data_IF_210943175741
#
_entry.id   IF_210943175741
#
_cell.length_a   1.000
_cell.length_b   1.000
_cell.length_c   1.000
_cell.angle_alpha   90.00
_cell.angle_beta   90.00
_cell.angle_gamma   90.00
#
_symmetry.space_group_name_H-M   'P 1'
#
loop_
_entity.id
_entity.type
_entity.pdbx_description
1 polymer ?
#
# COMPACT_ATOMS: atom_id res chain seq x y z
N UNK A 1 -32.04 -5.92 -53.70
CA UNK A 1 -31.09 -5.24 -52.69
C UNK A 1 -30.91 -5.25 -51.29
N UNK A 2 -31.89 -6.07 -50.57
CA UNK A 2 -31.81 -6.43 -49.49
C UNK A 2 -31.18 -7.37 -48.99
N UNK A 3 -31.52 -8.27 -49.80
CA UNK A 3 -30.54 -9.42 -48.97
C UNK A 3 -29.20 -9.69 -49.36
N UNK A 4 -28.34 -8.54 -50.02
CA UNK A 4 -26.89 -8.74 -50.29
C UNK A 4 -26.63 -7.83 -48.77
N UNK A 5 -27.37 -7.04 -48.52
CA UNK A 5 -27.17 -6.24 -47.12
C UNK A 5 -26.95 -6.86 -45.53
N UNK A 6 -28.57 -7.89 -45.93
CA UNK A 6 -28.52 -9.01 -44.62
C UNK A 6 -27.24 -9.91 -44.48
N UNK A 7 -26.45 -10.51 -45.89
CA UNK A 7 -25.39 -11.12 -46.48
C UNK A 7 -24.20 -10.66 -45.11
N UNK A 8 -23.93 -9.59 -45.68
CA UNK A 8 -22.96 -8.45 -45.47
C UNK A 8 -22.70 -8.35 -43.56
N UNK A 9 -23.89 -7.67 -43.18
CA UNK A 9 -24.08 -7.83 -41.21
C UNK A 9 -23.80 -8.74 -40.94
N UNK A 10 -24.34 -10.12 -41.05
CA UNK A 10 -24.02 -11.12 -40.69
C UNK A 10 -22.86 -11.87 -40.86
N UNK A 11 -22.00 -11.40 -42.07
CA UNK A 11 -20.60 -11.76 -41.99
C UNK A 11 -19.86 -10.81 -41.25
N UNK A 12 -20.39 -9.64 -40.86
CA UNK A 12 -19.83 -8.45 -39.73
C UNK A 12 -19.41 -9.09 -38.62
N UNK A 13 -21.20 -9.39 -38.04
CA UNK A 13 -21.33 -9.96 -36.39
C UNK A 13 -20.77 -11.33 -36.65
N UNK A 14 -20.73 -11.94 -37.08
CA UNK A 14 -19.83 -13.75 -37.10
C UNK A 14 -18.07 -12.59 -36.82
N UNK A 15 -17.52 -12.08 -37.52
CA UNK A 15 -16.62 -11.49 -37.29
C UNK A 15 -16.28 -11.00 -36.15
N UNK A 16 -17.42 -10.01 -35.82
CA UNK A 16 -17.04 -9.31 -34.25
C UNK A 16 -17.07 -10.37 -33.06
N UNK A 17 -18.03 -11.30 -33.21
CA UNK A 17 -17.85 -12.85 -32.21
C UNK A 17 -17.04 -13.45 -32.26
N UNK A 18 -16.23 -13.96 -33.02
CA UNK A 18 -14.78 -14.26 -33.63
C UNK A 18 -13.80 -13.72 -32.70
N UNK A 19 -13.81 -12.04 -33.18
CA UNK A 19 -12.80 -11.38 -32.35
C UNK A 19 -12.83 -11.30 -31.13
N UNK A 20 -14.48 -11.01 -30.10
CA UNK A 20 -14.61 -11.22 -28.72
C UNK A 20 -14.40 -12.42 -28.34
N UNK A 21 -14.31 -13.99 -28.99
CA UNK A 21 -14.17 -15.19 -28.45
C UNK A 21 -12.53 -15.23 -28.51
N UNK A 22 -11.67 -14.52 -29.55
CA UNK A 22 -10.46 -14.55 -29.12
C UNK A 22 -10.10 -13.81 -27.94
N UNK A 23 -10.55 -12.80 -28.01
CA UNK A 23 -10.25 -11.74 -27.01
C UNK A 23 -9.96 -12.20 -25.45
N UNK A 24 -11.56 -13.01 -25.37
CA UNK A 24 -11.95 -14.00 -24.06
C UNK A 24 -10.98 -14.93 -24.01
N UNK A 25 -10.61 -15.96 -24.81
CA UNK A 25 -9.58 -16.66 -24.90
C UNK A 25 -8.54 -16.31 -24.54
N UNK A 26 -8.24 -15.08 -24.93
CA UNK A 26 -6.48 -14.37 -24.68
C UNK A 26 -6.53 -14.35 -22.70
N UNK A 27 -7.65 -13.40 -22.59
CA UNK A 27 -7.91 -12.88 -21.50
C UNK A 27 -7.91 -14.13 -20.14
N UNK A 28 -8.21 -15.52 -20.41
CA UNK A 28 -8.28 -16.60 -19.57
C UNK A 28 -6.84 -16.80 -19.46
N UNK A 29 -6.13 -16.59 -20.35
CA UNK A 29 -4.50 -17.20 -20.45
C UNK A 29 -3.76 -16.35 -19.68
N UNK A 30 -4.31 -15.06 -19.72
CA UNK A 30 -3.39 -14.01 -19.16
C UNK A 30 -3.56 -13.94 -17.33
N UNK A 31 -4.69 -14.63 -17.04
CA UNK A 31 -5.58 -14.28 -16.12
C UNK A 31 -4.45 -15.57 -15.27
N UNK A 32 -4.83 -16.62 -15.96
CA UNK A 32 -4.10 -18.00 -15.48
C UNK A 32 -2.18 -17.73 -15.51
N UNK A 33 -1.98 -17.38 -13.78
CA UNK A 33 -0.71 -17.22 -13.49
C UNK A 33 0.12 -18.67 -14.05
N UNK A 34 -0.43 -19.87 -13.79
CA UNK A 34 0.45 -20.96 -14.19
C UNK A 34 0.55 -21.18 -15.42
N UNK A 35 -0.30 -20.95 -16.72
CA UNK A 35 -0.21 -21.22 -17.82
C UNK A 35 0.55 -20.09 -18.09
N UNK A 36 0.80 -18.77 -17.88
CA UNK A 36 1.76 -18.02 -18.35
C UNK A 36 3.57 -18.06 -17.81
N UNK A 37 3.38 -18.28 -16.62
CA UNK A 37 4.48 -18.83 -16.27
C UNK A 37 4.73 -20.55 -17.19
N UNK A 38 4.65 -21.22 -17.31
CA UNK A 38 4.98 -22.86 -18.11
C UNK A 38 3.39 -23.15 -19.03
N UNK A 39 3.72 -22.44 -20.05
CA UNK A 39 2.48 -22.95 -21.16
C UNK A 39 3.02 -23.91 -22.08
N UNK A 40 2.57 -24.68 -21.93
CA UNK A 40 3.40 -25.82 -22.69
C UNK A 40 2.35 -27.10 -23.82
N UNK A 41 1.90 -26.81 -24.89
CA UNK A 41 1.04 -27.65 -25.94
C UNK A 41 1.43 -29.12 -25.83
N UNK A 42 0.72 -30.12 -24.92
CA UNK A 42 1.44 -31.16 -24.94
C UNK A 42 0.67 -32.56 -26.01
N UNK A 43 -0.59 -31.85 -26.11
CA UNK A 43 -1.07 -32.63 -27.47
C UNK A 43 -0.24 -32.37 -28.56
N UNK A 44 0.19 -30.65 -29.08
CA UNK A 44 1.15 -30.18 -30.19
C UNK A 44 2.21 -31.23 -29.97
N UNK A 45 3.12 -30.92 -28.75
CA UNK A 45 3.95 -31.93 -28.51
C UNK A 45 4.27 -33.39 -29.12
N UNK A 46 3.31 -34.13 -28.31
CA UNK A 46 2.93 -35.35 -28.55
C UNK A 46 2.95 -36.11 -29.96
N UNK A 47 1.82 -34.91 -31.13
CA UNK A 47 2.07 -35.08 -32.62
C UNK A 47 3.36 -34.88 -32.98
N UNK A 48 3.88 -33.91 -32.87
CA UNK A 48 5.21 -34.08 -33.33
C UNK A 48 6.46 -34.59 -33.14
N UNK A 49 6.38 -35.49 -31.89
CA UNK A 49 7.32 -36.76 -31.27
C UNK A 49 6.78 -37.89 -32.10
N UNK A 50 5.36 -38.27 -32.43
CA UNK A 50 4.89 -39.16 -32.92
C UNK A 50 5.01 -38.89 -34.78
N UNK A 51 5.16 -37.81 -35.38
CA UNK A 51 5.90 -37.36 -36.81
C UNK A 51 7.07 -37.53 -36.95
N UNK A 52 7.73 -37.29 -36.02
CA UNK A 52 9.42 -37.78 -35.88
C UNK A 52 9.77 -38.98 -35.81
N UNK A 53 9.18 -39.72 -35.01
CA UNK A 53 8.80 -41.00 -34.99
C UNK A 53 8.49 -42.01 -36.38
N UNK A 54 7.63 -41.43 -37.16
CA UNK A 54 7.25 -41.77 -38.59
C UNK A 54 8.16 -41.89 -39.48
N UNK A 55 8.70 -40.73 -39.94
CA UNK A 55 9.61 -39.98 -40.36
C UNK A 55 11.00 -40.87 -40.13
N UNK A 56 11.22 -41.18 -38.82
CA UNK A 56 12.24 -42.17 -38.79
C UNK A 56 12.21 -43.34 -39.08
N UNK A 57 11.41 -43.90 -38.92
CA UNK A 57 10.55 -45.13 -39.11
C UNK A 57 10.75 -45.40 -40.66
N UNK A 58 10.28 -44.51 -41.49
CA UNK A 58 9.90 -44.56 -42.83
C UNK A 58 11.38 -44.34 -43.24
N UNK A 59 12.60 -43.26 -42.72
CA UNK A 59 13.96 -43.74 -43.49
C UNK A 59 14.42 -44.38 -43.39
N UNK A 60 14.21 -45.55 -42.24
CA UNK A 60 14.84 -46.83 -42.01
C UNK A 60 14.37 -47.87 -42.92
N UNK A 61 13.26 -48.06 -43.11
CA UNK A 61 12.35 -48.85 -44.08
C UNK A 61 13.18 -48.84 -45.56
N UNK A 62 12.83 -47.52 -46.18
CA UNK A 62 13.71 -46.86 -47.42
C UNK A 62 15.05 -46.99 -47.36
N UNK A 63 15.96 -47.20 -46.37
CA UNK A 63 17.41 -47.59 -46.45
C UNK A 63 17.37 -49.20 -46.40
N UNK A 64 16.63 -49.61 -46.04
CA UNK A 64 16.58 -51.15 -46.17
C UNK A 64 16.29 -51.75 -47.50
N UNK A 65 15.08 -51.02 -47.83
CA UNK A 65 14.73 -51.32 -49.82
C UNK A 65 16.07 -50.97 -50.37
N UNK A 66 16.70 -49.78 -50.19
CA UNK A 66 17.69 -49.82 -51.33
C UNK A 66 18.83 -50.24 -50.80
N UNK A 67 19.02 -51.04 -49.47
CA UNK A 67 19.97 -51.86 -49.53
C UNK A 67 20.10 -53.52 -50.34
N UNK A 68 18.88 -53.83 -50.61
CA UNK A 68 18.17 -55.10 -51.19
C UNK A 68 18.45 -54.87 -52.71
N UNK A 69 18.07 -53.82 -52.60
CA UNK A 69 17.85 -53.26 -54.54
C UNK A 69 19.57 -53.24 -54.72
N UNK A 70 20.09 -52.86 -54.07
CA UNK A 70 21.55 -52.62 -54.48
C UNK A 70 22.25 -54.13 -54.47
N UNK A 71 21.85 -55.10 -53.21
CA UNK A 71 22.49 -56.36 -53.63
C UNK A 71 21.99 -56.88 -54.43
N UNK A 72 20.76 -56.98 -54.99
CA UNK A 72 19.92 -57.75 -56.19
C UNK A 72 21.47 -56.75 -57.37
N UNK A 73 21.61 -55.74 -57.62
CA UNK A 73 22.36 -55.33 -58.53
C UNK A 73 23.39 -56.30 -58.68
N UNK A 74 24.19 -56.08 -57.17
CA UNK A 74 25.78 -56.51 -57.52
C UNK A 74 25.69 -58.20 -57.88
N UNK A 75 24.63 -59.00 -57.75
CA UNK A 75 24.38 -60.30 -57.95
C UNK A 75 24.34 -60.37 -59.34
N UNK A 76 23.43 -59.21 -60.26
CA UNK A 76 23.57 -59.48 -61.63
C UNK A 76 24.79 -59.53 -62.24
N UNK A 77 25.61 -58.22 -61.76
CA UNK A 77 26.86 -57.71 -62.30
C UNK A 77 27.83 -58.76 -61.88
N UNK A 78 28.18 -59.76 -60.91
CA UNK A 78 28.74 -61.02 -61.01
C UNK A 78 28.33 -61.82 -61.79
N UNK A 79 26.93 -62.50 -61.97
CA UNK A 79 26.64 -63.53 -62.48
C UNK A 79 27.01 -62.71 -64.44
N UNK A 80 26.89 -61.70 -64.74
CA UNK A 80 27.00 -61.34 -66.27
C UNK A 80 29.06 -61.39 -66.34
N UNK A 81 29.74 -60.82 -65.19
CA UNK A 81 30.67 -60.82 -65.36
C UNK A 81 31.73 -62.30 -64.96
N UNK A 82 30.89 -63.37 -64.62
CA UNK A 82 31.03 -64.26 -65.09
C UNK A 82 31.24 -65.20 -65.58
N UNK A 83 29.67 -65.00 -66.77
CA UNK A 83 29.65 -65.32 -68.01
C UNK A 83 30.56 -64.65 -69.29
N UNK A 84 30.75 -63.38 -69.17
CA UNK A 84 31.52 -63.07 -69.71
C UNK A 84 33.27 -63.43 -69.98
N UNK A 85 33.29 -63.56 -68.54
CA UNK A 85 35.23 -64.64 -68.71
C UNK A 85 34.95 -65.84 -68.83
N UNK A 86 33.62 -66.66 -68.63
CA UNK A 86 33.54 -67.58 -69.54
C UNK A 86 33.70 -67.97 -71.14
N UNK A 87 32.71 -66.90 -71.67
CA UNK A 87 32.72 -66.32 -72.75
C UNK A 87 34.23 -66.46 -73.55
N UNK A 88 34.53 -65.26 -72.94
CA UNK A 88 36.11 -65.25 -73.31
C UNK A 88 37.06 -66.41 -73.30
N UNK A 89 36.87 -66.95 -72.37
CA UNK A 89 37.94 -68.25 -72.25
C UNK A 89 37.66 -69.41 -73.25
N UNK A 90 36.61 -69.61 -73.47
CA UNK A 90 36.24 -70.70 -74.91
C UNK A 90 36.36 -70.05 -75.92
N UNK A 91 36.34 -69.27 -76.18
CA UNK A 91 36.48 -68.01 -77.45
C UNK A 91 37.90 -68.08 -77.36
N UNK A 92 38.82 -67.65 -76.46
CA UNK A 92 40.11 -68.02 -76.58
C UNK A 92 40.50 -69.45 -77.06
N UNK A 93 39.85 -70.58 -76.47
CA UNK A 93 40.33 -71.97 -76.93
C UNK A 93 40.04 -72.45 -77.56
N UNK A 94 38.66 -72.19 -78.53
CA UNK A 94 38.26 -72.57 -79.94
C UNK A 94 39.60 -71.89 -80.64
N UNK A 95 39.91 -70.30 -80.81
CA UNK A 95 41.14 -69.93 -81.31
C UNK A 95 42.00 -70.40 -81.75
N UNK A 96 42.53 -70.89 -80.40
CA UNK A 96 43.83 -71.75 -80.32
C UNK A 96 43.79 -73.14 -81.12
N UNK A 97 42.80 -73.83 -81.12
CA UNK A 97 42.17 -75.06 -81.70
C UNK A 97 42.58 -74.56 -83.32
N UNK A 98 42.11 -73.81 -83.86
CA UNK A 98 41.60 -73.44 -84.81
C UNK A 98 42.72 -72.84 -86.03
N UNK A 99 44.05 -72.43 -84.86
CA UNK A 99 45.51 -71.97 -84.75
C UNK A 99 46.33 -73.21 -85.20
N UNK A 100 46.01 -73.64 -84.09
CA UNK A 100 46.60 -75.15 -84.04
C UNK A 100 46.33 -76.38 -85.54
N UNK A 101 45.21 -76.47 -85.84
CA UNK A 101 44.71 -77.30 -87.17
C UNK A 101 45.74 -76.50 -88.46
N UNK A 102 45.89 -75.28 -88.52
CA UNK A 102 46.17 -74.42 -89.53
C UNK A 102 47.82 -73.99 -89.36
N UNK A 103 48.36 -74.82 -88.01
CA UNK A 103 49.67 -74.99 -88.13
C UNK A 103 50.35 -76.17 -88.27
N UNK A 104 49.10 -77.25 -88.62
CA UNK A 104 49.54 -78.57 -89.68
C UNK A 104 49.39 -78.63 -91.13
N UNK A 105 48.95 -77.43 -91.68
CA UNK A 105 48.61 -77.66 -93.05
C UNK A 105 50.41 -77.26 -93.62
N UNK A 106 50.47 -77.66 -94.20
CA UNK A 106 51.96 -77.77 -95.11
C UNK A 106 51.96 -76.09 -95.91
N UNK A 107 52.68 -75.67 -95.40
CA UNK A 107 52.96 -73.80 -95.86
C UNK A 107 53.69 -73.81 -97.33
N UNK A 108 53.39 -74.06 -98.47
CA UNK A 108 53.73 -73.21 -99.06
C UNK A 108 54.96 -73.88 -99.90
N UNK A 109 55.17 -74.66 -100.98
CA UNK A 109 55.74 -75.26 -101.73
C UNK A 109 56.48 -74.87 -102.99
N UNK A 110 56.45 -73.24 -102.97
CA UNK A 110 56.72 -72.58 -103.89
C UNK A 110 58.36 -72.12 -104.19
N UNK A 111 58.90 -71.88 -104.92
CA UNK A 111 60.06 -71.10 -104.81
C UNK A 111 60.29 -69.80 -105.21
N UNK A 112 60.40 -69.37 -103.89
CA UNK A 112 60.76 -67.41 -103.89
C UNK A 112 61.14 -66.95 -105.19
N UNK A 113 60.32 -66.21 -105.99
CA UNK A 113 60.07 -65.46 -106.61
C UNK A 113 60.62 -64.15 -106.40
N UNK A 114 62.34 -63.80 -107.20
CA UNK A 114 62.85 -62.52 -106.97
C UNK A 114 63.03 -62.00 -105.96
N UNK A 115 64.17 -60.93 -106.03
CA UNK A 115 64.21 -59.75 -104.39
C UNK A 115 62.88 -59.58 -104.54
N UNK A 116 63.09 -59.13 -103.25
CA UNK A 116 61.61 -58.58 -102.99
C UNK A 116 61.00 -56.87 -103.73
N UNK A 117 59.72 -56.83 -104.31
CA UNK A 117 59.27 -55.73 -104.69
C UNK A 117 59.44 -54.90 -103.98
N UNK A 118 60.12 -53.55 -104.43
CA UNK A 118 60.79 -52.69 -103.86
C UNK A 118 59.14 -51.92 -104.23
N UNK A 119 58.04 -51.43 -103.00
CA UNK A 119 56.87 -50.88 -103.15
C UNK A 119 56.83 -49.07 -103.37
N UNK A 120 58.42 -48.69 -102.94
CA UNK A 120 58.35 -47.74 -103.48
C UNK A 120 58.67 -46.71 -104.85
N UNK A 121 59.39 -48.23 -105.11
CA UNK A 121 59.61 -47.52 -106.66
C UNK A 121 58.33 -47.86 -107.64
N UNK A 122 57.34 -48.47 -107.05
CA UNK A 122 56.07 -49.10 -108.13
C UNK A 122 55.52 -47.86 -107.92
N UNK A 123 54.78 -47.74 -109.35
CA UNK A 123 53.53 -47.15 -110.08
C UNK A 123 52.39 -47.32 -109.37
N UNK A 124 51.25 -46.29 -109.47
CA UNK A 124 50.38 -46.46 -108.70
C UNK A 124 49.30 -47.51 -108.90
N UNK A 125 49.57 -48.10 -110.26
CA UNK A 125 48.43 -48.66 -111.07
C UNK A 125 48.91 -50.31 -110.61
N UNK A 126 50.19 -50.22 -109.98
CA UNK A 126 50.56 -51.90 -109.52
C UNK A 126 50.08 -52.40 -108.02
N UNK A 127 48.90 -51.06 -107.79
CA UNK A 127 48.58 -51.41 -105.94
C UNK A 127 49.62 -52.31 -104.93
N UNK A 128 50.71 -51.61 -104.93
CA UNK A 128 51.97 -52.55 -104.04
C UNK A 128 51.96 -51.24 -103.21
N UNK A 129 51.96 -49.90 -103.34
CA UNK A 129 51.98 -48.56 -102.17
C UNK A 129 50.82 -47.96 -102.14
N UNK A 130 50.35 -48.13 -100.98
CA UNK A 130 49.10 -47.32 -100.56
C UNK A 130 49.12 -46.30 -99.57
N UNK A 131 49.48 -44.70 -99.88
CA UNK A 131 49.67 -44.03 -99.16
C UNK A 131 48.82 -43.63 -97.58
N UNK A 132 47.72 -44.49 -97.57
CA UNK A 132 46.85 -44.58 -96.42
C UNK A 132 47.26 -45.54 -95.45
N UNK A 133 48.60 -46.71 -96.00
CA UNK A 133 49.27 -47.40 -94.89
C UNK A 133 49.76 -47.33 -93.76
N UNK A 134 49.83 -45.92 -93.94
CA UNK A 134 50.72 -45.02 -92.82
C UNK A 134 52.29 -46.22 -92.06
N UNK A 135 53.29 -46.15 -92.52
CA UNK A 135 53.80 -47.00 -92.08
C UNK A 135 54.62 -46.66 -90.95
N UNK A 136 54.86 -45.06 -90.56
CA UNK A 136 55.00 -44.75 -89.12
C UNK A 136 54.00 -44.30 -87.62
N UNK A 137 52.76 -45.24 -88.48
CA UNK A 137 51.69 -45.42 -86.92
C UNK A 137 52.58 -45.51 -86.00
N UNK A 138 53.59 -46.49 -85.32
CA UNK A 138 53.42 -47.21 -84.45
C UNK A 138 55.04 -45.71 -83.65
N UNK A 139 55.29 -45.03 -84.67
CA UNK A 139 56.06 -44.01 -84.46
C UNK A 139 55.40 -42.90 -83.75
N UNK A 140 54.40 -42.72 -84.54
CA UNK A 140 53.15 -41.55 -84.68
C UNK A 140 52.72 -41.35 -83.22
N UNK A 141 51.72 -43.25 -82.76
CA UNK A 141 51.33 -43.18 -81.46
C UNK A 141 52.27 -43.21 -80.68
N UNK A 142 53.64 -43.51 -80.38
CA UNK A 142 54.38 -43.47 -79.35
C UNK A 142 54.69 -42.06 -79.13
N UNK A 143 54.58 -41.33 -79.93
CA UNK A 143 54.64 -40.19 -80.02
C UNK A 143 53.34 -39.06 -79.14
N UNK A 144 52.42 -39.48 -79.56
CA UNK A 144 50.79 -38.79 -79.10
C UNK A 144 51.24 -39.56 -77.82
N UNK A 145 51.75 -41.03 -77.21
CA UNK A 145 51.20 -40.96 -76.09
C UNK A 145 52.30 -40.41 -75.14
N UNK A 146 53.94 -39.97 -76.05
CA UNK A 146 54.91 -39.13 -74.96
C UNK A 146 53.95 -37.70 -74.37
N UNK A 147 52.94 -37.06 -75.45
CA UNK A 147 52.54 -35.59 -75.07
C UNK A 147 51.64 -35.88 -74.33
N UNK A 148 50.71 -36.85 -74.54
CA UNK A 148 49.49 -36.74 -73.15
C UNK A 148 50.14 -37.27 -72.03
N UNK A 149 51.36 -38.28 -72.05
CA UNK A 149 52.01 -38.50 -70.40
C UNK A 149 53.15 -36.71 -70.07
N UNK A 150 53.29 -36.58 -71.01
CA UNK A 150 53.73 -35.21 -70.54
C UNK A 150 52.55 -33.80 -70.23
N UNK A 151 51.21 -33.85 -70.77
CA UNK A 151 50.30 -33.14 -70.46
C UNK A 151 49.61 -33.04 -69.26
N UNK A 152 49.16 -34.77 -69.12
CA UNK A 152 48.87 -35.09 -67.33
C UNK A 152 49.75 -35.17 -66.35
N UNK A 153 50.93 -35.22 -66.71
CA UNK A 153 52.18 -34.90 -65.56
C UNK A 153 52.14 -33.61 -65.35
N UNK A 154 52.33 -32.46 -66.18
CA UNK A 154 51.97 -30.96 -66.29
C UNK A 154 50.57 -30.58 -65.43
N UNK A 155 49.24 -31.23 -65.94
CA UNK A 155 48.22 -30.85 -65.07
C UNK A 155 47.99 -31.38 -63.90
N UNK A 156 48.69 -32.40 -63.66
CA UNK A 156 48.81 -33.19 -62.04
C UNK A 156 49.78 -32.50 -61.40
N UNK A 157 50.80 -31.95 -61.42
CA UNK A 157 51.54 -31.38 -60.77
C UNK A 157 51.03 -29.16 -60.69
N UNK A 158 50.30 -28.48 -61.61
CA UNK A 158 49.51 -27.57 -61.29
C UNK A 158 48.23 -27.80 -60.44
N UNK A 159 47.60 -29.41 -60.85
CA UNK A 159 46.54 -29.33 -59.53
C UNK A 159 47.28 -29.15 -58.01
N UNK A 160 47.98 -30.14 -58.07
CA UNK A 160 48.77 -30.34 -56.99
C UNK A 160 49.03 -29.02 -55.82
N UNK A 161 50.22 -28.00 -57.10
CA UNK A 161 50.52 -27.07 -56.32
C UNK A 161 49.33 -25.71 -55.66
N UNK A 162 48.05 -25.58 -57.09
CA UNK A 162 47.11 -24.92 -56.71
C UNK A 162 46.15 -25.74 -55.11
N UNK A 163 46.13 -26.98 -55.12
CA UNK A 163 45.67 -27.51 -53.78
C UNK A 163 46.36 -26.83 -52.84
N UNK A 164 47.90 -27.22 -52.63
CA UNK A 164 48.56 -26.70 -51.91
C UNK A 164 48.30 -25.57 -51.43
N UNK A 165 48.18 -24.28 -52.25
CA UNK A 165 47.96 -22.97 -52.42
C UNK A 165 46.61 -23.19 -51.29
N UNK A 166 45.71 -23.32 -51.91
CA UNK A 166 44.22 -23.38 -51.33
C UNK A 166 44.35 -23.59 -49.72
N UNK A 167 45.11 -24.61 -49.28
CA UNK A 167 45.65 -25.48 -48.13
C UNK A 167 46.47 -24.42 -46.98
N UNK A 168 47.22 -23.47 -47.96
CA UNK A 168 48.08 -22.55 -46.83
C UNK A 168 47.35 -21.48 -46.51
N UNK A 169 45.99 -21.02 -47.77
CA UNK A 169 44.99 -20.08 -47.33
C UNK A 169 44.41 -20.36 -46.52
N UNK A 170 43.58 -21.72 -46.54
CA UNK A 170 42.43 -22.12 -45.34
C UNK A 170 43.23 -21.87 -43.81
N UNK A 171 44.86 -22.53 -43.44
CA UNK A 171 45.22 -22.01 -42.64
C UNK A 171 45.58 -20.99 -42.39
N UNK A 172 46.32 -20.35 -43.32
CA UNK A 172 46.80 -18.86 -42.66
C UNK A 172 44.79 -18.19 -42.44
N UNK A 173 43.89 -18.40 -43.12
CA UNK A 173 42.56 -18.11 -42.41
C UNK A 173 42.07 -18.43 -41.00
N UNK A 174 42.23 -19.66 -40.88
CA UNK A 174 42.22 -20.07 -39.73
C UNK A 174 42.92 -19.92 -38.40
N UNK A 175 44.03 -19.59 -38.32
CA UNK A 175 45.00 -18.88 -37.68
C UNK A 175 44.71 -17.82 -36.72
N UNK A 176 43.92 -16.60 -38.51
CA UNK A 176 43.01 -15.38 -38.24
C UNK A 176 42.32 -15.59 -37.15
N UNK A 177 41.09 -16.57 -37.80
CA UNK A 177 40.34 -16.98 -36.64
C UNK A 177 40.26 -16.90 -35.46
N UNK A 178 41.42 -18.09 -35.11
CA UNK A 178 42.40 -18.03 -33.51
C UNK A 178 42.25 -16.89 -32.76
N UNK A 179 43.41 -16.14 -33.71
CA UNK A 179 43.46 -14.62 -33.10
C UNK A 179 42.63 -13.90 -32.81
N UNK A 180 41.30 -13.77 -33.93
CA UNK A 180 40.25 -13.20 -33.36
C UNK A 180 39.24 -13.25 -32.33
N UNK A 181 38.96 -14.73 -31.73
CA UNK A 181 38.77 -15.45 -31.01
C UNK A 181 39.53 -15.14 -29.55
N UNK A 182 40.20 -15.19 -29.68
CA UNK A 182 41.58 -15.46 -28.32
C UNK A 182 41.14 -13.35 -28.24
N UNK A 183 41.35 -12.39 -28.75
CA UNK A 183 41.11 -11.21 -28.60
C UNK A 183 39.53 -10.78 -27.87
N UNK A 184 39.02 -11.43 -28.24
CA UNK A 184 37.37 -11.33 -28.26
C UNK A 184 37.34 -11.86 -26.78
N UNK A 185 37.62 -13.47 -26.83
CA UNK A 185 37.80 -13.32 -25.48
C UNK A 185 38.28 -12.78 -24.29
N UNK A 186 39.22 -12.05 -24.47
CA UNK A 186 40.08 -11.02 -23.65
C UNK A 186 39.20 -9.51 -23.06
N UNK A 187 38.99 -9.35 -24.38
CA UNK A 187 37.80 -8.02 -24.17
C UNK A 187 36.62 -8.59 -23.39
N UNK A 188 36.24 -9.81 -23.43
CA UNK A 188 35.20 -10.28 -22.24
C UNK A 188 35.26 -10.22 -21.01
N UNK A 189 36.69 -10.84 -21.20
CA UNK A 189 37.40 -11.22 -19.79
C UNK A 189 37.18 -9.65 -18.86
N UNK A 190 38.10 -8.76 -19.31
CA UNK A 190 38.09 -7.49 -19.08
C UNK A 190 36.91 -6.40 -18.83
N UNK A 191 36.23 -6.80 -19.73
CA UNK A 191 35.13 -6.01 -19.90
C UNK A 191 33.91 -6.75 -18.69
N UNK A 192 34.08 -8.17 -18.24
CA UNK A 192 33.84 -8.86 -16.81
C UNK A 192 34.21 -8.62 -15.63
N UNK A 193 35.36 -7.94 -15.53
CA UNK A 193 36.53 -8.00 -14.73
C UNK A 193 35.84 -6.24 -14.16
N UNK A 194 36.04 -5.46 -15.24
CA UNK A 194 34.85 -3.95 -14.93
C UNK A 194 34.20 -3.95 -14.31
N UNK A 195 32.84 -4.70 -15.09
CA UNK A 195 31.59 -4.44 -14.61
C UNK A 195 31.68 -5.33 -13.03
N UNK A 196 32.49 -6.26 -12.82
CA UNK A 196 32.71 -6.63 -11.34
C UNK A 196 33.15 -5.23 -10.14
N UNK A 197 34.00 -4.84 -10.74
CA UNK A 197 34.76 -3.65 -9.46
C UNK A 197 33.49 -2.45 -10.37
N UNK A 198 32.66 -2.42 -10.58
CA UNK A 198 32.32 -1.43 -10.87
C UNK A 198 30.94 -1.28 -9.56
N UNK A 199 30.14 -3.10 -10.07
CA UNK A 199 29.19 -3.42 -9.01
C UNK A 199 30.04 -2.98 -7.62
N UNK A 200 31.09 -3.46 -6.81
CA UNK A 200 31.32 -3.41 -6.02
C UNK A 200 31.66 -2.04 -5.86
N UNK A 201 32.33 -0.99 -6.45
CA UNK A 201 32.08 0.42 -6.40
C UNK A 201 31.02 1.28 -5.81
N UNK A 202 29.65 0.53 -6.64
CA UNK A 202 28.29 0.99 -6.57
C UNK A 202 27.85 0.33 -4.81
N UNK A 203 28.47 -0.96 -4.69
CA UNK A 203 27.66 -1.52 -2.99
C UNK A 203 28.34 -0.63 -2.16
N UNK A 204 29.83 -0.59 -2.03
CA UNK A 204 30.47 0.68 -1.19
C UNK A 204 29.96 1.69 -0.74
N UNK A 205 29.71 2.59 -2.32
CA UNK A 205 28.80 4.05 -1.89
C UNK A 205 27.29 3.52 -1.76
N UNK A 206 26.63 2.74 -1.91
CA UNK A 206 25.44 2.69 -1.36
C UNK A 206 25.30 2.24 0.30
N UNK A 207 26.31 1.44 0.78
CA UNK A 207 26.70 1.09 1.89
C UNK A 207 26.67 2.12 3.20
N UNK A 208 28.05 3.43 2.34
CA UNK A 208 28.41 4.51 2.85
C UNK A 208 27.13 5.77 3.20
N UNK A 209 26.37 5.58 1.45
CA UNK A 209 25.12 6.64 2.15
C UNK A 209 23.92 6.20 2.78
N UNK A 210 23.70 4.76 2.97
CA UNK A 210 22.88 4.34 3.82
C UNK A 210 23.08 4.23 5.62
N UNK A 211 24.37 4.05 5.48
CA UNK A 211 25.07 4.74 6.97
C UNK A 211 25.04 6.19 6.95
N UNK A 212 25.47 6.98 6.30
CA UNK A 212 25.43 8.68 6.44
C UNK A 212 23.66 8.97 6.89
N UNK A 213 22.82 7.94 5.93
CA UNK A 213 21.25 8.41 6.27
C UNK A 213 21.25 8.31 7.44
N UNK A 214 21.39 6.90 7.92
CA UNK A 214 21.12 6.44 9.17
C UNK A 214 21.45 7.43 10.27
N UNK A 215 22.88 7.96 10.33
CA UNK A 215 23.43 8.88 11.36
C UNK A 215 22.18 10.02 11.05
N UNK A 216 21.89 10.81 9.96
CA UNK A 216 21.40 11.98 9.95
C UNK A 216 19.92 11.72 11.01
N UNK A 217 19.43 11.21 10.21
CA UNK A 217 18.16 10.10 10.88
C UNK A 217 18.28 9.95 12.37
N UNK A 218 19.04 9.65 13.08
CA UNK A 218 19.25 9.57 14.64
C UNK A 218 19.55 10.80 14.88
N UNK A 219 20.33 11.41 14.50
CA UNK A 219 20.56 13.13 14.71
C UNK A 219 19.31 13.90 14.77
N UNK A 220 18.34 13.64 13.68
CA UNK A 220 16.96 14.29 13.62
C UNK A 220 16.11 14.11 14.79
N UNK A 221 16.06 12.86 15.08
CA UNK A 221 15.61 12.21 16.19
C UNK A 221 15.56 12.74 17.52
N UNK A 222 16.91 12.51 17.58
CA UNK A 222 17.95 13.29 18.37
C UNK A 222 17.06 14.95 18.76
N UNK A 223 17.03 15.61 18.02
CA UNK A 223 16.65 17.16 17.70
C UNK A 223 15.23 16.99 17.92
N UNK A 224 14.26 16.09 17.35
CA UNK A 224 13.32 16.19 17.48
C UNK A 224 13.23 15.84 19.07
N UNK A 225 13.59 14.51 19.81
CA UNK A 225 13.26 14.70 21.21
C UNK A 225 13.51 15.64 22.30
N UNK A 226 14.54 16.29 21.66
CA UNK A 226 15.01 17.72 22.16
C UNK A 226 14.14 19.05 22.14
N UNK A 227 13.22 18.91 20.97
CA UNK A 227 12.65 19.97 21.00
C UNK A 227 11.30 19.55 21.56
N UNK A 228 10.78 18.69 21.71
CA UNK A 228 9.41 18.21 22.39
C UNK A 228 10.05 18.18 23.82
N UNK A 229 10.98 17.59 24.42
CA UNK A 229 11.33 18.05 25.63
C UNK A 229 11.52 19.61 26.00
N UNK A 230 11.71 20.50 25.24
CA UNK A 230 11.41 22.15 25.34
C UNK A 230 10.17 22.45 25.17
N UNK A 231 9.56 21.76 24.80
CA UNK A 231 7.96 22.45 24.56
C UNK A 231 7.34 21.64 25.71
N UNK A 232 7.75 20.93 25.86
CA UNK A 232 6.78 19.94 27.40
C UNK A 232 7.23 20.82 28.33
N UNK A 233 8.62 21.12 28.72
CA UNK A 233 8.87 21.96 30.05
C UNK A 233 8.40 23.32 30.14
N UNK A 234 7.73 24.08 28.54
CA UNK A 234 7.74 25.27 27.85
C UNK A 234 6.10 25.38 28.98
N UNK A 235 5.74 24.23 28.27
CA UNK A 235 3.50 24.13 28.50
C UNK A 235 3.71 23.91 29.85
N UNK A 236 4.83 23.21 30.24
CA UNK A 236 4.27 22.64 32.17
C UNK A 236 4.32 23.61 32.79
N UNK A 237 5.82 24.37 32.62
CA UNK A 237 5.77 25.56 33.14
C UNK A 237 4.98 27.25 32.72
N UNK A 238 4.11 26.92 31.71
CA UNK A 238 3.53 27.74 31.35
C UNK A 238 2.48 28.97 32.11
N UNK A 239 2.09 29.86 32.49
CA UNK A 239 1.79 30.93 33.34
C UNK A 239 -0.09 30.72 33.38
N UNK A 240 -0.03 30.49 32.19
CA UNK A 240 -1.13 30.48 31.72
C UNK A 240 -2.40 29.01 32.04
N UNK A 241 -1.50 28.18 31.61
CA UNK A 241 -2.04 26.70 31.99
C UNK A 241 -1.44 26.19 33.49
N UNK A 242 -0.70 26.52 34.11
CA UNK A 242 -0.81 26.38 35.40
C UNK A 242 -1.70 27.70 36.51
N UNK A 243 -2.66 28.49 35.61
CA UNK A 243 -3.65 29.59 36.27
C UNK A 243 -2.74 30.52 37.16
N UNK A 244 -1.63 30.70 36.91
CA UNK A 244 -0.50 31.84 37.90
C UNK A 244 -1.22 32.77 38.24
N UNK A 245 -1.22 33.14 39.98
CA UNK A 245 -2.46 34.52 39.64
C UNK A 245 -1.37 35.41 39.85
N UNK A 246 -0.04 35.51 39.84
CA UNK A 246 0.52 36.83 39.87
C UNK A 246 0.70 37.43 38.84
N UNK A 247 0.09 37.16 37.44
CA UNK A 247 -0.29 37.86 36.68
C UNK A 247 -1.26 38.57 36.63
N UNK A 248 -2.07 38.54 37.71
CA UNK A 248 -3.22 39.37 37.91
C UNK A 248 -2.83 40.62 38.49
N UNK A 249 -1.66 40.65 39.06
CA UNK A 249 -1.00 41.98 40.03
C UNK A 249 -0.75 43.17 39.05
N UNK A 250 -1.30 44.37 39.24
CA UNK A 250 -0.85 45.46 38.80
C UNK A 250 0.33 45.87 38.47
N UNK A 251 0.93 46.20 37.51
CA UNK A 251 2.30 47.03 37.83
C UNK A 251 2.11 48.04 38.19
N UNK A 252 0.93 49.06 38.18
CA UNK A 252 0.82 50.66 38.67
C UNK A 252 1.05 50.29 40.16
N UNK A 253 0.23 49.41 41.24
CA UNK A 253 -0.26 49.39 42.40
C UNK A 253 -0.31 48.39 43.18
N UNK A 254 0.60 47.23 44.01
CA UNK A 254 0.24 45.84 44.39
C UNK A 254 -0.72 46.04 45.24
N UNK A 255 -1.83 46.49 45.30
CA UNK A 255 -3.37 46.24 45.84
C UNK A 255 -4.12 46.03 44.87
N UNK A 256 -4.01 46.90 43.42
CA UNK A 256 -4.65 46.87 42.61
C UNK A 256 -4.74 45.59 41.69
N UNK A 257 -5.70 44.65 41.34
CA UNK A 257 -5.71 44.05 40.59
C UNK A 257 -6.24 44.17 39.35
N UNK A 258 -5.09 43.70 37.88
CA UNK A 258 -5.79 43.62 36.72
C UNK A 258 -7.40 42.94 36.51
N UNK A 259 -8.04 43.50 35.43
CA UNK A 259 -9.79 43.07 35.77
C UNK A 259 -9.60 42.27 34.37
N UNK A 260 -9.08 41.73 33.94
CA UNK A 260 -9.03 40.92 32.77
C UNK A 260 -7.72 39.45 33.34
N UNK A 261 -7.62 39.78 34.17
CA UNK A 261 -6.56 38.56 34.81
C UNK A 261 -7.36 38.36 36.15
N UNK A 262 -8.33 38.68 36.59
CA UNK A 262 -9.04 38.31 37.67
C UNK A 262 -9.41 37.00 37.97
N UNK A 263 -9.24 36.57 38.62
CA UNK A 263 -9.47 34.58 39.34
C UNK A 263 -10.27 34.64 40.94
N UNK A 264 -10.60 35.15 41.32
CA UNK A 264 -11.33 35.01 42.64
C UNK A 264 -10.09 35.61 43.47
N UNK A 265 -11.10 35.71 44.80
CA UNK A 265 -10.09 35.86 45.96
C UNK A 265 -8.96 34.90 46.47
N UNK A 266 -7.48 35.71 47.43
CA UNK A 266 -7.17 34.33 47.43
C UNK A 266 -7.42 33.21 48.85
N UNK A 267 -7.14 32.63 49.13
CA UNK A 267 -7.29 31.41 50.22
C UNK A 267 -7.60 31.89 51.56
N UNK A 268 -6.96 32.90 51.97
CA UNK A 268 -6.34 33.87 53.17
C UNK A 268 -7.23 35.29 53.34
N UNK A 269 -7.76 35.61 52.13
CA UNK A 269 -8.91 36.68 51.71
C UNK A 269 -9.83 35.87 52.34
N UNK A 270 -10.48 34.85 51.48
CA UNK A 270 -11.91 34.30 52.13
C UNK A 270 -11.70 33.75 52.96
N UNK A 271 -10.59 32.98 54.21
CA UNK A 271 -10.67 32.51 55.23
C UNK A 271 -10.81 33.99 56.03
N UNK A 272 -10.44 35.09 55.83
CA UNK A 272 -10.42 36.14 56.20
C UNK A 272 -12.41 36.88 56.42
N UNK A 273 -12.50 36.40 55.58
CA UNK A 273 -14.40 37.15 55.01
C UNK A 273 -14.87 36.43 55.72
N UNK A 274 -14.61 35.10 55.59
CA UNK A 274 -15.58 34.09 56.53
C UNK A 274 -15.13 34.36 58.12
N UNK A 275 -14.28 34.68 58.82
CA UNK A 275 -13.80 35.25 60.02
C UNK A 275 -14.71 35.88 60.40
N UNK A 276 -14.73 36.96 59.60
CA UNK A 276 -15.69 38.64 59.64
C UNK A 276 -16.75 37.89 59.86
N UNK A 277 -17.98 37.46 58.71
CA UNK A 277 -18.77 36.76 59.22
C UNK A 277 -19.03 36.20 59.90
N UNK A 278 -17.85 35.31 60.89
CA UNK A 278 -18.83 34.54 61.67
C UNK A 278 -18.77 36.04 63.43
N UNK A 279 -17.70 36.87 63.22
CA UNK A 279 -17.61 38.03 63.94
C UNK A 279 -18.85 38.49 63.87
N UNK A 280 -19.19 39.28 62.25
CA UNK A 280 -21.20 39.71 62.56
C UNK A 280 -22.23 38.67 62.81
N UNK A 281 -22.06 37.64 62.67
CA UNK A 281 -23.15 36.47 63.33
C UNK A 281 -23.20 36.55 65.01
N UNK A 282 -22.01 36.75 65.31
CA UNK A 282 -21.73 36.62 66.72
C UNK A 282 -22.42 38.44 67.26
N UNK A 283 -22.09 39.24 66.90
CA UNK A 283 -22.46 40.66 66.84
C UNK A 283 -23.69 40.79 67.01
N UNK A 284 -24.46 40.41 66.11
CA UNK A 284 -26.05 40.38 65.84
C UNK A 284 -26.62 39.56 66.90
N UNK A 285 -26.23 38.21 67.08
CA UNK A 285 -27.22 37.40 68.08
C UNK A 285 -26.80 38.16 69.83
N UNK A 286 -25.72 39.13 69.36
CA UNK A 286 -25.10 39.77 71.16
C UNK A 286 -26.00 40.96 71.38
N UNK A 287 -26.88 41.45 69.96
CA UNK A 287 -27.33 42.73 70.09
C UNK A 287 -28.80 42.12 70.52
N UNK A 288 -29.07 41.23 69.74
CA UNK A 288 -30.69 40.69 69.48
C UNK A 288 -30.41 40.10 70.87
N UNK A 289 -29.94 39.54 71.28
CA UNK A 289 -29.72 39.49 73.67
C UNK A 289 -30.29 40.39 74.21
N UNK A 290 -29.95 41.59 73.79
CA UNK A 290 -29.78 42.88 74.40
C UNK A 290 -30.78 43.28 74.27
N UNK A 291 -31.67 43.27 73.36
CA UNK A 291 -33.10 43.90 72.45
C UNK A 291 -33.84 42.99 73.57
N UNK A 292 -33.58 41.82 73.57
CA UNK A 292 -34.57 40.72 74.29
C UNK A 292 -34.84 41.17 75.98
N UNK A 293 -33.61 41.38 76.81
CA UNK A 293 -33.69 41.85 77.64
C UNK A 293 -34.01 43.25 78.43
N UNK A 294 -33.75 44.40 77.37
CA UNK A 294 -34.29 45.84 77.55
C UNK A 294 -36.22 45.75 77.09
N UNK A 295 -36.26 44.61 76.23
CA UNK A 295 -37.83 44.66 75.83
C UNK A 295 -38.37 44.04 77.21
N UNK A 296 -38.15 43.03 77.71
CA UNK A 296 -38.25 42.35 79.07
C UNK A 296 -38.20 43.14 80.47
N UNK A 297 -37.13 44.04 80.40
CA UNK A 297 -36.95 44.91 81.65
C UNK A 297 -37.52 46.26 80.88
N UNK A 298 -38.28 46.65 79.86
CA UNK A 298 -39.53 47.58 79.85
C UNK A 298 -41.06 47.09 79.85
N UNK A 299 -41.06 45.99 80.10
CA UNK A 299 -41.88 45.02 80.14
C UNK A 299 -42.52 44.63 81.47
N UNK A 300 -41.22 44.59 82.40
CA UNK A 300 -41.69 44.69 83.71
C UNK A 300 -42.11 45.85 84.49
N UNK A 301 -41.56 47.29 83.68
CA UNK A 301 -41.22 48.21 84.06
C UNK A 301 -42.46 48.91 83.56
N UNK A 302 -43.52 48.65 82.93
CA UNK A 302 -45.03 48.55 82.44
C UNK A 302 -45.74 48.01 83.56
N UNK A 303 -45.26 46.30 83.76
CA UNK A 303 -46.51 46.17 84.70
C UNK A 303 -46.49 46.01 86.12
N UNK A 304 -45.05 46.77 86.44
CA UNK A 304 -44.84 47.42 87.73
C UNK A 304 -46.16 48.98 88.18
N UNK A 305 -45.65 49.62 86.82
CA UNK A 305 -46.69 51.13 86.43
C UNK A 305 -48.49 51.08 86.08
N UNK A 306 -48.33 49.85 85.97
CA UNK A 306 -50.01 49.32 85.30
C UNK A 306 -50.38 49.19 86.82
N UNK A 307 -49.26 48.21 87.62
CA UNK A 307 -50.19 47.56 89.33
C UNK A 307 -50.09 48.75 90.25
N UNK A 308 -49.39 50.43 90.56
CA UNK A 308 -49.49 50.79 90.86
C UNK A 308 -50.70 51.93 90.61
N UNK A 309 -50.71 51.81 89.16
CA UNK A 309 -52.10 53.04 88.67
C UNK A 309 -53.18 52.15 89.32
N UNK A 310 -53.18 50.78 89.31
CA UNK A 310 -54.79 49.52 89.61
C UNK A 310 -55.13 50.59 91.20
N UNK A 311 -53.69 50.08 91.84
CA UNK A 311 -53.72 50.19 93.29
C UNK A 311 -54.41 51.99 93.78
N UNK A 312 -53.82 52.89 93.39
CA UNK A 312 -54.16 54.42 93.39
C UNK A 312 -55.92 54.36 92.76
N UNK A 313 -56.60 53.90 91.69
CA UNK A 313 -57.53 53.61 91.01
C UNK A 313 -58.46 53.39 92.14
N UNK A 314 -57.81 52.32 92.67
CA UNK A 314 -59.10 51.35 93.84
C UNK A 314 -59.02 52.09 94.87
N UNK A 315 -57.77 52.80 95.34
CA UNK A 315 -57.69 53.50 96.60
C UNK A 315 -58.57 54.86 96.38
N UNK A 316 -58.41 55.65 95.34
CA UNK A 316 -59.30 56.68 95.17
C UNK A 316 -61.19 56.15 94.75
N UNK A 317 -61.47 55.22 94.55
CA UNK A 317 -62.65 54.54 94.34
C UNK A 317 -62.87 54.20 95.99
N UNK A 318 -62.12 53.51 97.27
CA UNK A 318 -62.50 53.62 98.41
C UNK A 318 -62.57 54.63 98.78
N UNK A 319 -61.89 55.88 98.87
CA UNK A 319 -62.03 57.51 99.08
C UNK A 319 -63.38 58.01 98.42
N UNK A 320 -63.47 57.63 97.10
CA UNK A 320 -64.99 58.68 97.04
C UNK A 320 -65.87 57.58 97.52
N UNK A 321 -66.09 56.10 97.65
CA UNK A 321 -67.49 55.51 98.60
C UNK A 321 -67.35 56.23 99.86
N UNK A 322 -65.91 56.13 100.38
CA UNK A 322 -66.20 56.31 102.00
C UNK A 322 -67.02 57.73 102.29
N UNK A 323 -66.42 58.77 101.36
CA UNK A 323 -66.97 60.53 101.69
C UNK A 323 -68.12 60.45 100.61
N UNK A 324 -68.93 59.56 100.31
CA UNK A 324 -70.33 59.86 99.90
C UNK A 324 -70.95 59.04 100.74
N UNK A 325 -70.43 57.96 101.52
CA UNK A 325 -71.16 57.44 103.00
C UNK A 325 -71.34 58.62 104.29
N UNK A 326 -70.17 59.10 104.60
CA UNK A 326 -70.19 60.53 105.00
C UNK A 326 -71.41 61.22 104.75
N UNK A 327 -71.78 61.78 103.49
CA UNK A 327 -72.52 62.58 103.02
C UNK A 327 -73.95 61.91 103.01
N UNK A 328 -73.57 60.89 102.91
CA UNK A 328 -75.32 60.39 103.41
C UNK A 328 -75.46 60.22 104.67
N UNK A 329 -74.71 60.18 105.65
CA UNK A 329 -75.02 59.97 107.38
C UNK A 329 -75.41 61.50 107.54
N UNK A 330 -74.52 62.51 107.33
CA UNK A 330 -75.08 64.12 107.31
C UNK A 330 -76.01 64.16 106.66
N UNK A 331 -76.51 63.90 105.76
CA UNK A 331 -77.90 64.00 105.19
C UNK A 331 -79.36 63.30 105.83
N UNK A 332 -78.90 62.34 106.42
CA UNK A 332 -79.87 61.72 107.61
C UNK A 332 -79.78 62.36 108.83
N UNK A 333 -78.87 62.67 109.58
CA UNK A 333 -78.57 63.27 110.73
C UNK A 333 -79.54 64.80 110.24
N UNK A 334 -79.54 65.92 109.16
CA UNK A 334 -80.47 66.99 109.11
C UNK A 334 -81.27 66.54 108.31
N UNK A 335 -81.89 64.87 107.96
CA UNK A 335 -83.15 65.12 108.13
C UNK A 335 -83.85 64.47 109.55
N UNK A 336 -83.40 64.15 110.06
CA UNK A 336 -83.76 63.81 111.74
C UNK A 336 -83.77 65.13 112.61
N UNK A 337 -83.11 66.08 112.04
CA UNK A 337 -83.22 67.71 112.63
C UNK A 337 -84.24 68.15 112.33
N UNK A 338 -84.37 68.18 110.99
CA UNK A 338 -85.81 68.63 110.44
C UNK A 338 -87.07 68.27 111.14
N UNK A 339 -86.93 66.70 111.21
CA UNK A 339 -88.46 66.34 111.89
C UNK A 339 -88.47 66.86 112.92
N UNK A 340 -87.58 66.78 113.94
CA UNK A 340 -87.88 67.00 115.54
C UNK A 340 -88.02 68.60 115.17
N UNK A 341 -87.75 69.68 114.56
CA UNK A 341 -87.72 70.79 114.35
C UNK A 341 -89.57 71.00 113.88
N UNK A 342 -89.82 70.66 113.27
CA UNK A 342 -91.50 70.32 112.82
C UNK A 342 -92.38 69.68 113.92
N UNK A 343 -91.95 68.76 114.67
CA UNK A 343 -92.72 68.07 115.64
C UNK A 343 -92.69 69.76 116.83
N UNK A 344 -91.71 70.51 117.25
CA UNK A 344 -91.51 71.47 117.79
C UNK A 344 -92.63 72.55 117.35
N UNK A 345 -92.43 73.06 116.19
CA UNK A 345 -93.45 73.32 115.54
C UNK A 345 -95.26 73.79 115.61
N UNK A 346 -95.57 72.07 115.53
CA UNK A 346 -96.61 71.77 116.02
C UNK A 346 -96.79 72.07 117.56
N UNK A 347 -96.30 71.86 118.34
CA UNK A 347 -96.15 71.83 119.61
C UNK A 347 -97.11 73.27 120.08
N UNK A 348 -96.12 74.47 119.60
CA UNK A 348 -96.18 75.67 119.61
C UNK A 348 -97.62 76.46 118.67
N UNK A 349 -98.73 75.58 118.32
CA UNK A 349 -99.13 76.28 117.02
C UNK A 349 -100.71 76.70 117.70
N UNK A 350 -100.49 76.44 119.00
CA UNK A 350 -102.11 76.67 119.34
C UNK A 350 -101.44 77.64 121.36
N UNK A 351 -101.58 79.23 121.22
CA UNK A 351 -100.99 79.69 122.54
C UNK A 351 -102.55 79.34 123.37
N UNK A 352 -102.05 79.06 124.70
CA UNK A 352 -103.30 79.04 125.99
C UNK A 352 -103.63 80.01 126.64
N UNK A 353 -104.15 80.23 126.81
CA UNK A 353 -105.07 81.48 127.78
C UNK A 353 -105.18 80.84 129.24
N UNK A 354 -104.41 82.00 130.18
CA UNK A 354 -104.28 81.54 131.42
C UNK A 354 -104.97 82.63 131.84
N UNK A 355 -105.49 81.97 133.65
CA UNK A 355 -107.02 81.90 134.43
C UNK A 355 -106.55 83.54 134.93
N UNK A 356 -105.42 84.32 134.32
CA UNK A 356 -105.30 85.55 134.36
C UNK A 356 -106.21 86.66 133.74
N UNK A 357 -106.40 86.08 133.22
CA UNK A 357 -106.87 86.61 131.49
C UNK A 357 -108.32 87.48 131.29
N UNK A 358 -109.35 86.93 132.86
CA UNK A 358 -110.72 87.16 133.20
C UNK A 358 -111.47 87.76 133.88
N UNK A 359 -110.13 88.03 134.77
CA UNK A 359 -109.80 89.20 135.99
C UNK A 359 -109.68 90.12 135.59
N UNK A 360 -109.34 90.77 134.62
CA UNK A 360 -109.37 92.35 134.12
C UNK A 360 -110.97 93.13 133.89
N UNK A 361 -111.80 92.33 133.53
CA UNK A 361 -113.11 92.44 133.33
C UNK A 361 -113.61 92.91 134.08
N UNK A 362 -114.28 94.20 134.25
CA UNK A 362 -115.53 94.81 135.55
C UNK A 362 -114.88 95.76 136.44
N UNK A 363 -113.86 95.86 136.70
CA UNK A 363 -113.66 96.35 138.29
C UNK A 363 -113.36 97.82 138.16
N UNK A 364 -114.25 98.58 137.78
CA UNK A 364 -114.04 100.35 137.30
C UNK A 364 -115.95 100.26 137.32
N UNK A 365 -116.65 100.74 138.30
CA UNK A 365 -118.53 101.76 137.99
C UNK A 365 -117.69 103.43 137.47
N UNK A 366 -116.65 103.32 137.07
CA UNK A 366 -115.63 104.95 136.87
C UNK A 366 -115.20 105.09 135.65
#
# INVERSE_FOLDING_TARGET
MVMLKQNSLDKEEARIAAMRARAEARTQRFLNARTRTMGVDKAGLDAQVEEKRQAKEALRQANMDKAAYDQQILRMLEENEAQARAEKMAALNALREDLLQKASEPKNDLPKIGDSVNAEDCGTGAAQYFAGEDKNKDSRRRLQQAQMRQWTSQQKAEKAARNMEENEDEMRFHQYLMAVDDMRGQMENENKARTAADRLNFRKLNEEQAALTRATREQDRQLAAKMDDMELTHVKNDPFLNEETDFGTSAVAPHRVRPDHFKGFNKEQVQWVYAKNGELVEAHQKMKQDERDTEKAWGNHVAAVTRVMEQNEQESKAQANYMNKLQTDVLNQQRAEQLAKKAQSKEDRFGSVDGGFYKGFGTSCR
#
